data_IF_129877539123
#
_entry.id   IF_129877539123
#
_cell.length_a   1.000
_cell.length_b   1.000
_cell.length_c   1.000
_cell.angle_alpha   90.00
_cell.angle_beta   90.00
_cell.angle_gamma   90.00
#
_symmetry.space_group_name_H-M   'P 1'
#
loop_
_entity.id
_entity.type
_entity.pdbx_description
1 polymer ?
#
# COMPACT_ATOMS: atom_id res chain seq x y z
N UNK A 1 3.37 9.00 -0.62
CA UNK A 1 3.62 10.52 1.17
C UNK A 1 2.08 10.53 1.14
N UNK A 2 1.72 10.07 2.15
CA UNK A 2 0.12 10.87 3.02
C UNK A 2 0.87 11.48 3.93
N UNK A 3 0.72 12.62 4.24
CA UNK A 3 0.99 13.50 5.22
C UNK A 3 -0.34 13.51 6.03
N UNK A 4 -0.18 12.78 7.12
CA UNK A 4 -1.75 12.88 8.21
C UNK A 4 -0.39 14.07 9.46
N UNK A 5 -1.15 15.15 9.34
CA UNK A 5 -0.32 16.09 10.68
C UNK A 5 -1.32 15.29 11.73
N UNK A 6 -0.67 15.34 13.18
CA UNK A 6 -1.03 15.10 14.15
C UNK A 6 -1.83 15.40 14.96
N UNK A 7 -2.40 15.19 15.35
CA UNK A 7 -4.06 15.67 15.78
C UNK A 7 -4.03 16.88 17.04
N UNK A 8 -2.61 17.10 17.88
CA UNK A 8 -2.22 18.03 18.65
C UNK A 8 -1.71 19.35 17.99
N UNK A 9 -2.06 19.70 16.81
CA UNK A 9 -1.90 21.24 16.24
C UNK A 9 -3.17 21.64 15.08
N UNK A 10 -4.19 21.64 15.84
CA UNK A 10 -5.38 21.61 15.28
C UNK A 10 -5.49 23.44 15.78
N UNK A 11 -4.60 23.64 14.49
CA UNK A 11 -4.84 25.31 14.44
C UNK A 11 -6.20 25.76 13.67
N UNK A 12 -7.45 25.85 14.30
CA UNK A 12 -8.65 26.15 13.60
C UNK A 12 -8.35 26.70 12.10
N UNK A 13 -8.78 25.63 11.61
CA UNK A 13 -9.40 26.14 10.05
C UNK A 13 -10.74 25.69 9.91
N UNK A 14 -11.11 27.31 8.83
CA UNK A 14 -12.18 27.38 8.75
C UNK A 14 -13.30 26.05 8.68
N UNK A 15 -13.85 26.19 9.06
CA UNK A 15 -14.82 24.68 9.45
C UNK A 15 -16.01 24.62 8.10
N UNK A 16 -16.60 25.98 7.80
CA UNK A 16 -17.41 26.37 6.86
C UNK A 16 -17.78 25.43 5.28
N UNK A 17 -16.19 25.32 4.62
CA UNK A 17 -16.18 24.66 3.25
C UNK A 17 -16.93 23.63 2.90
N UNK A 18 -18.23 23.44 2.99
CA UNK A 18 -18.71 22.45 2.53
C UNK A 18 -18.09 21.88 0.94
N UNK A 19 -17.46 20.61 1.11
CA UNK A 19 -17.00 20.37 -0.32
C UNK A 19 -17.95 19.76 -0.82
N UNK A 20 -18.17 20.45 -2.47
CA UNK A 20 -18.96 20.42 -3.38
C UNK A 20 -19.03 19.65 -4.00
N UNK A 21 -17.87 18.88 -4.52
CA UNK A 21 -16.75 18.32 -5.71
C UNK A 21 -16.60 16.81 -4.88
N UNK A 22 -16.98 15.80 -4.97
CA UNK A 22 -16.19 14.57 -4.63
C UNK A 22 -14.83 14.38 -4.84
N UNK A 23 -14.14 13.61 -4.10
CA UNK A 23 -12.56 13.31 -4.15
C UNK A 23 -12.94 12.45 -5.29
N UNK A 24 -11.59 11.54 -6.21
CA UNK A 24 -11.46 10.83 -6.94
C UNK A 24 -12.88 9.02 -6.13
N UNK A 25 -12.11 9.08 -4.85
CA UNK A 25 -13.29 8.07 -4.53
C UNK A 25 -14.36 8.00 -4.09
N UNK A 26 -14.72 9.05 -3.42
CA UNK A 26 -16.03 9.72 -3.66
C UNK A 26 -17.04 9.63 -5.31
N UNK A 27 -16.25 9.97 -6.04
CA UNK A 27 -16.53 10.34 -7.40
C UNK A 27 -17.06 8.48 -7.93
N UNK A 28 -16.03 7.73 -7.50
CA UNK A 28 -16.37 6.87 -7.84
C UNK A 28 -17.11 5.78 -7.09
N UNK A 29 -17.44 6.09 -5.75
CA UNK A 29 -18.51 5.48 -5.23
C UNK A 29 -19.41 5.77 -5.46
N UNK A 30 -20.22 6.91 -6.52
CA UNK A 30 -21.45 7.48 -6.43
C UNK A 30 -21.49 6.87 -8.23
N UNK A 31 -20.29 6.84 -8.69
CA UNK A 31 -20.90 5.90 -9.50
C UNK A 31 -21.17 4.43 -9.88
N UNK A 32 -21.21 3.89 -8.61
CA UNK A 32 -21.29 2.20 -8.65
C UNK A 32 -23.09 2.33 -9.00
N UNK A 33 -23.96 1.34 -9.10
CA UNK A 33 -25.08 0.82 -8.65
C UNK A 33 -25.47 0.25 -7.64
N UNK A 34 -24.08 0.01 -6.66
CA UNK A 34 -23.91 -0.58 -5.28
C UNK A 34 -23.37 0.35 -4.96
N UNK A 35 -23.69 1.15 -3.64
CA UNK A 35 -22.81 1.88 -2.99
C UNK A 35 -22.10 0.89 -1.89
N UNK A 36 -20.84 1.12 -1.57
CA UNK A 36 -20.17 0.25 -0.73
C UNK A 36 -20.53 0.83 0.83
N UNK A 37 -20.54 -0.22 1.67
CA UNK A 37 -20.67 0.19 3.07
C UNK A 37 -19.62 0.98 3.80
N UNK A 38 -19.60 1.92 4.63
CA UNK A 38 -18.03 2.76 4.85
C UNK A 38 -17.07 1.86 5.33
N UNK A 39 -15.98 1.86 5.03
CA UNK A 39 -15.03 1.51 5.67
C UNK A 39 -14.49 2.65 6.55
N UNK A 40 -13.89 2.00 7.67
CA UNK A 40 -12.79 2.57 8.68
C UNK A 40 -11.35 2.48 8.56
N UNK A 41 -10.75 3.46 9.03
CA UNK A 41 -9.21 3.58 8.96
C UNK A 41 -8.72 3.50 10.62
N UNK A 42 -8.08 2.67 10.88
CA UNK A 42 -7.24 2.96 12.08
C UNK A 42 -5.71 2.62 11.73
N UNK A 43 -4.75 3.10 12.90
CA UNK A 43 -3.12 2.81 12.45
C UNK A 43 -2.95 2.10 13.72
N UNK A 44 -1.99 1.37 12.93
CA UNK A 44 -1.14 0.30 14.33
C UNK A 44 0.07 0.93 14.62
N UNK A 45 0.29 0.71 15.69
CA UNK A 45 1.34 1.07 16.73
C UNK A 45 2.65 0.52 16.06
N UNK A 46 3.43 1.96 16.09
CA UNK A 46 4.79 1.83 14.67
C UNK A 46 5.45 0.31 15.83
N UNK A 47 6.40 -0.24 14.78
CA UNK A 47 7.27 -1.44 15.36
C UNK A 47 8.86 -0.79 15.39
N UNK A 48 9.04 -0.23 16.64
CA UNK A 48 10.47 0.43 16.77
C UNK A 48 11.68 -1.03 16.36
N UNK A 49 11.75 -0.93 15.31
CA UNK A 49 12.95 -1.99 14.74
C UNK A 49 13.36 -1.28 13.01
N UNK A 50 14.34 -1.48 12.71
CA UNK A 50 14.69 -1.74 11.85
C UNK A 50 13.93 -2.15 10.54
N UNK A 51 12.95 -2.08 10.20
CA UNK A 51 12.28 -2.11 8.86
C UNK A 51 13.10 -3.25 8.18
N UNK A 52 14.05 -3.02 7.71
CA UNK A 52 15.16 -4.06 6.60
C UNK A 52 15.28 -5.16 7.47
N UNK A 53 15.13 -5.47 8.74
CA UNK A 53 15.40 -6.67 9.64
C UNK A 53 14.20 -7.57 9.25
N UNK A 54 14.53 -8.80 8.99
CA UNK A 54 13.57 -10.11 8.32
C UNK A 54 12.77 -10.04 9.72
N UNK A 55 13.74 -9.90 11.15
CA UNK A 55 12.43 -9.93 12.58
C UNK A 55 11.93 -9.30 12.32
N UNK A 56 11.87 -8.10 12.00
CA UNK A 56 10.39 -6.81 12.04
C UNK A 56 9.55 -7.67 10.96
N UNK A 57 10.23 -7.37 9.85
CA UNK A 57 9.22 -7.97 9.12
C UNK A 57 7.91 -9.15 9.17
N UNK A 58 8.58 -10.09 9.78
CA UNK A 58 8.38 -11.23 10.52
C UNK A 58 7.05 -10.68 11.78
N UNK A 59 7.74 -9.92 12.47
CA UNK A 59 6.84 -9.54 13.44
C UNK A 59 5.41 -8.72 12.76
N UNK A 60 5.52 -7.80 11.74
CA UNK A 60 4.63 -7.01 11.47
C UNK A 60 4.07 -8.19 10.42
N UNK A 61 3.84 -9.37 9.88
CA UNK A 61 3.09 -10.24 9.20
C UNK A 61 2.63 -11.01 10.53
N UNK A 62 3.00 -11.02 11.22
CA UNK A 62 2.65 -11.80 12.61
C UNK A 62 1.42 -10.87 13.10
N UNK A 63 1.38 -9.79 13.56
CA UNK A 63 0.64 -8.72 13.83
C UNK A 63 -0.59 -8.64 12.43
N UNK A 64 -0.60 -8.50 11.53
CA UNK A 64 -1.28 -8.29 10.00
C UNK A 64 -2.61 -9.76 10.28
N UNK A 65 -1.76 -10.83 10.70
CA UNK A 65 -2.83 -12.03 10.91
C UNK A 65 -3.68 -12.15 12.00
N UNK A 66 -2.93 -11.34 12.84
CA UNK A 66 -4.14 -11.13 14.03
C UNK A 66 -4.78 -10.62 13.94
N UNK A 67 -4.95 -9.68 13.04
CA UNK A 67 -5.75 -8.02 12.62
C UNK A 67 -6.63 -8.94 11.83
N UNK A 68 -6.01 -9.57 10.92
CA UNK A 68 -6.96 -10.53 10.02
C UNK A 68 -8.31 -11.40 10.85
N UNK A 69 -7.52 -11.76 11.45
CA UNK A 69 -8.42 -13.03 12.65
C UNK A 69 -9.33 -12.01 13.09
N UNK A 70 -9.10 -10.80 13.68
CA UNK A 70 -10.20 -9.90 15.04
C UNK A 70 -11.14 -9.20 14.07
N UNK A 71 -10.39 -9.25 12.77
CA UNK A 71 -11.79 -8.46 11.87
C UNK A 71 -12.68 -9.21 11.16
N UNK A 72 -12.04 -10.91 11.57
CA UNK A 72 -12.92 -11.71 10.67
C UNK A 72 -12.68 -11.63 9.10
N UNK A 73 -11.51 -11.38 8.85
CA UNK A 73 -11.51 -11.21 7.14
C UNK A 73 -10.53 -12.56 6.64
N UNK A 74 -11.56 -13.08 5.62
CA UNK A 74 -11.22 -14.32 5.26
C UNK A 74 -9.54 -14.17 4.35
N UNK A 75 -9.19 -13.10 4.03
CA UNK A 75 -7.51 -12.48 3.44
C UNK A 75 -6.86 -11.19 3.57
N UNK A 76 -6.33 -10.81 3.67
CA UNK A 76 -5.89 -9.10 4.52
C UNK A 76 -4.45 -8.70 3.36
N UNK A 77 -4.86 -7.79 2.39
CA UNK A 77 -3.77 -7.19 1.48
C UNK A 77 -3.01 -6.55 2.03
N UNK A 78 -1.32 -6.97 2.38
CA UNK A 78 -0.79 -5.91 2.87
C UNK A 78 0.64 -5.17 1.80
N UNK A 79 0.42 -4.10 1.44
CA UNK A 79 1.15 -3.11 0.66
C UNK A 79 2.35 -2.48 1.46
N UNK A 80 3.56 -2.76 0.85
CA UNK A 80 4.90 -2.54 0.88
C UNK A 80 5.67 -1.84 0.13
N UNK A 81 6.96 -1.08 0.75
CA UNK A 81 7.97 -0.64 -0.22
C UNK A 81 8.15 -1.61 -0.32
N UNK A 82 9.34 -1.49 -1.44
CA UNK A 82 10.28 -2.47 -2.48
C UNK A 82 10.79 -3.22 -2.11
N UNK A 83 11.96 -2.94 -0.69
CA UNK A 83 12.61 -3.60 0.17
C UNK A 83 12.32 -4.26 1.17
N UNK A 84 10.87 -3.97 1.73
CA UNK A 84 10.17 -4.59 2.83
C UNK A 84 10.06 -5.67 1.91
N UNK A 85 8.81 -5.71 0.58
CA UNK A 85 8.43 -6.26 -0.44
C UNK A 85 9.12 -7.25 0.02
N UNK A 86 10.12 -7.56 -0.70
CA UNK A 86 11.19 -8.79 -0.88
C UNK A 86 11.31 -9.66 0.06
N UNK A 87 11.38 -9.07 1.62
CA UNK A 87 11.81 -9.35 2.44
C UNK A 87 10.74 -10.34 3.18
N UNK A 88 9.46 -9.60 3.15
CA UNK A 88 8.33 -10.26 3.36
C UNK A 88 7.95 -11.61 2.45
N UNK A 89 8.22 -11.67 0.90
CA UNK A 89 8.51 -12.88 -0.03
C UNK A 89 9.20 -13.86 0.69
N UNK A 90 10.30 -13.36 1.23
CA UNK A 90 10.90 -14.36 1.50
C UNK A 90 10.52 -15.48 3.15
N UNK A 91 9.61 -14.73 3.53
CA UNK A 91 9.15 -15.02 4.87
C UNK A 91 7.64 -16.30 4.80
N UNK A 92 6.58 -15.66 3.86
CA UNK A 92 5.45 -16.32 3.43
C UNK A 92 5.95 -17.11 2.62
N UNK A 93 6.92 -17.17 1.68
CA UNK A 93 7.68 -18.21 0.32
C UNK A 93 7.88 -19.77 1.65
N UNK A 94 8.78 -19.03 2.62
CA UNK A 94 9.39 -19.99 3.59
C UNK A 94 8.27 -20.96 4.57
N UNK A 95 7.09 -20.32 5.09
CA UNK A 95 6.23 -20.28 5.83
C UNK A 95 4.53 -19.85 5.08
N UNK A 96 4.37 -20.98 4.00
CA UNK A 96 3.56 -20.80 2.92
C UNK A 96 2.17 -20.80 3.93
N UNK A 97 1.88 -22.16 4.81
CA UNK A 97 0.49 -22.08 5.07
C UNK A 97 0.29 -21.43 6.65
N UNK A 98 1.51 -20.69 7.15
CA UNK A 98 1.40 -19.81 8.01
C UNK A 98 0.77 -18.43 7.65
N UNK A 99 1.25 -18.40 6.84
CA UNK A 99 0.85 -16.62 5.82
C UNK A 99 0.32 -17.07 4.56
N UNK A 100 -0.70 -17.88 4.28
CA UNK A 100 -2.07 -18.36 3.84
C UNK A 100 -3.30 -17.65 3.45
N UNK A 101 -3.27 -16.37 4.21
CA UNK A 101 -4.11 -15.23 4.27
C UNK A 101 -3.88 -13.99 3.94
N UNK A 102 -2.40 -14.34 3.68
CA UNK A 102 -1.68 -12.59 3.30
C UNK A 102 -1.19 -12.38 2.26
N UNK A 103 -1.77 -11.58 1.31
CA UNK A 103 -1.86 -10.91 0.50
C UNK A 103 -0.62 -9.82 0.07
N UNK A 104 0.86 -10.49 -0.40
CA UNK A 104 1.91 -9.08 -0.47
C UNK A 104 1.36 -8.20 -1.72
N UNK A 105 1.33 -7.17 -1.97
CA UNK A 105 1.63 -6.02 -2.54
C UNK A 105 2.52 -5.02 -2.80
N UNK A 106 3.11 -4.52 -3.57
CA UNK A 106 4.00 -3.43 -3.68
C UNK A 106 2.94 -2.17 -3.93
N UNK A 107 3.56 -1.15 -3.15
CA UNK A 107 3.29 0.28 -2.74
C UNK A 107 2.77 0.91 -4.33
N UNK A 108 2.04 1.83 -5.00
CA UNK A 108 1.27 2.00 -5.69
C UNK A 108 2.89 3.09 -6.61
N UNK A 109 3.59 3.48 -5.76
CA UNK A 109 4.78 4.27 -6.47
C UNK A 109 5.47 3.46 -6.80
N UNK A 110 6.16 2.69 -6.11
CA UNK A 110 6.86 1.40 -6.36
C UNK A 110 6.65 0.34 -8.07
N UNK A 111 4.92 0.58 -7.89
CA UNK A 111 4.51 -0.76 -8.92
C UNK A 111 4.27 0.38 -9.83
N UNK A 112 4.40 1.56 -10.08
CA UNK A 112 4.58 2.12 -11.51
C UNK A 112 5.85 2.25 -11.78
N UNK A 113 7.05 2.48 -11.20
CA UNK A 113 8.96 2.13 -10.79
C UNK A 113 8.88 1.53 -12.02
N UNK A 114 8.12 0.18 -11.45
CA UNK A 114 8.51 -1.63 -12.04
C UNK A 114 7.65 -1.75 -13.77
N UNK A 115 6.78 -0.91 -13.67
CA UNK A 115 6.05 -0.78 -15.06
C UNK A 115 7.04 0.20 -15.63
N UNK A 116 7.32 1.65 -15.44
CA UNK A 116 8.07 2.44 -16.12
C UNK A 116 9.57 1.79 -16.79
N UNK A 117 10.01 1.24 -16.30
CA UNK A 117 11.32 0.92 -16.21
C UNK A 117 11.14 -0.45 -17.15
N UNK A 118 9.94 -1.56 -16.60
CA UNK A 118 9.72 -2.71 -17.91
C UNK A 118 9.43 -1.92 -19.03
N UNK A 119 8.54 -1.30 -19.49
CA UNK A 119 8.45 -0.23 -20.48
C UNK A 119 9.52 0.53 -21.03
N UNK A 120 10.48 1.03 -20.25
CA UNK A 120 12.07 1.56 -20.81
C UNK A 120 12.77 0.28 -21.42
N UNK A 121 12.89 -0.88 -20.60
CA UNK A 121 13.47 -2.27 -21.08
C UNK A 121 12.82 -2.69 -22.61
N UNK A 122 11.84 -2.57 -22.61
CA UNK A 122 10.73 -3.51 -23.65
C UNK A 122 11.31 -2.32 -25.37
N UNK A 123 11.27 -1.21 -24.95
CA UNK A 123 11.17 -0.26 -26.30
C UNK A 123 13.14 0.44 -26.80
N UNK A 124 13.74 -0.54 -25.58
CA UNK A 124 15.31 0.23 -25.41
C UNK A 124 15.83 0.24 -26.71
N UNK A 125 15.53 -0.91 -27.56
CA UNK A 125 15.80 -1.21 -28.96
C UNK A 125 14.67 -0.78 -30.16
N UNK A 126 13.54 0.19 -29.84
CA UNK A 126 12.66 0.09 -30.68
C UNK A 126 12.66 2.13 -30.78
N UNK A 127 13.40 2.47 -30.29
CA UNK A 127 13.81 4.12 -30.16
C UNK A 127 14.97 4.09 -31.61
N UNK A 128 14.40 4.74 -32.36
CA UNK A 128 15.64 4.92 -33.76
C UNK A 128 17.17 4.50 -33.44
N UNK A 129 17.92 4.26 -33.31
CA UNK A 129 19.37 4.57 -33.11
C UNK A 129 19.51 6.32 -33.35
N UNK A 130 19.42 7.22 -32.49
CA UNK A 130 20.11 8.59 -33.48
C UNK A 130 21.50 8.00 -34.00
N UNK A 131 21.44 7.65 -35.09
CA UNK A 131 22.51 7.47 -36.06
C UNK A 131 23.06 9.34 -35.66
N UNK A 132 24.26 9.76 -35.16
CA UNK A 132 25.19 10.40 -36.18
C UNK A 132 26.09 10.66 -35.51
N UNK A 133 27.61 10.33 -35.11
CA UNK A 133 28.91 10.82 -34.64
C UNK A 133 28.91 10.10 -32.98
#
# INVERSE_FOLDING_TARGET
MLLRMSSSELQETDYSRVQTIPSWSGFNALQRCVVPPQSSVGYLPCIQSSPTELSTVYSLLMKTMEICTKLEQEEIVVVLDQAIYSKALQIVWKESQRFNKVILRLGAFHTTCVMLGVIGKRFRRCWPERCTH
#
